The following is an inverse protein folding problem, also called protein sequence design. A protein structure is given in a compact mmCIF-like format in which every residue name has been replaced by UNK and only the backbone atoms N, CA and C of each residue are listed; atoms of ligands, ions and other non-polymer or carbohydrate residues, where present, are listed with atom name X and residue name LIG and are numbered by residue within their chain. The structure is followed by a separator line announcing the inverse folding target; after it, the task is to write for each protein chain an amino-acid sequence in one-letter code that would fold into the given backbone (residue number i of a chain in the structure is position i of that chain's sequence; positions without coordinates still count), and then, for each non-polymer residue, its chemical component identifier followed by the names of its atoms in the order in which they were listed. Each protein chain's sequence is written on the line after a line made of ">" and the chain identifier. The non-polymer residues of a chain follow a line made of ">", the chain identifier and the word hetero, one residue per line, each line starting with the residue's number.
data_IF_009182721019
#
_entry.id   IF_009182721019
#
_cell.length_a   1.000
_cell.length_b   1.000
_cell.length_c   1.000
_cell.angle_alpha   90.00
_cell.angle_beta   90.00
_cell.angle_gamma   90.00
#
_symmetry.space_group_name_H-M   'P 1'
#
loop_
_entity.id
_entity.type
_entity.pdbx_description
1 polymer ?
#
# COMPACT_ATOMS: atom_id res chain seq x y z
N UNK A 1 60.09 -3.88 -14.12
CA UNK A 1 59.26 -3.87 -15.24
C UNK A 1 60.06 -2.92 -15.61
N UNK A 2 60.95 -2.98 -16.49
CA UNK A 2 61.68 -1.83 -16.91
C UNK A 2 60.97 -0.82 -18.04
N UNK A 3 61.30 0.84 -17.87
CA UNK A 3 60.70 1.45 -18.99
C UNK A 3 61.37 1.15 -19.92
N UNK A 4 60.99 1.03 -21.00
CA UNK A 4 61.47 1.01 -22.36
C UNK A 4 61.80 2.78 -23.06
N UNK A 5 62.78 3.05 -23.60
CA UNK A 5 62.76 4.17 -24.44
C UNK A 5 62.09 4.38 -25.13
N UNK A 6 61.37 6.15 -25.34
CA UNK A 6 60.21 6.54 -25.95
C UNK A 6 60.37 6.24 -27.64
N UNK A 7 61.77 6.23 -27.94
CA UNK A 7 62.33 6.60 -29.72
C UNK A 7 62.03 5.04 -29.91
N UNK A 8 62.19 4.18 -30.33
CA UNK A 8 62.44 2.87 -30.17
C UNK A 8 61.03 1.76 -30.19
N UNK A 9 61.40 1.01 -31.47
CA UNK A 9 60.25 -0.17 -31.80
C UNK A 9 59.80 -1.21 -30.55
N UNK A 10 58.75 -2.21 -30.42
CA UNK A 10 58.78 -3.08 -29.85
C UNK A 10 59.86 -3.93 -29.61
N UNK A 11 60.72 -4.02 -31.15
CA UNK A 11 61.58 -4.53 -31.69
C UNK A 11 63.00 -4.19 -31.40
N UNK A 12 63.68 -2.58 -30.50
CA UNK A 12 64.58 -1.98 -30.50
C UNK A 12 64.96 -1.17 -31.85
N UNK A 13 63.87 -1.77 -33.05
CA UNK A 13 64.15 -0.79 -34.69
C UNK A 13 63.79 0.56 -34.03
N UNK A 14 64.71 1.79 -34.50
CA UNK A 14 64.45 3.07 -34.49
C UNK A 14 62.90 3.30 -34.84
N UNK A 15 62.15 4.17 -34.28
CA UNK A 15 60.85 4.49 -34.87
C UNK A 15 61.28 5.87 -36.22
N UNK A 16 60.21 5.86 -36.96
CA UNK A 16 60.15 6.52 -37.99
C UNK A 16 59.66 7.95 -37.14
N UNK A 17 60.30 9.30 -37.89
CA UNK A 17 60.29 10.50 -37.04
C UNK A 17 58.71 11.12 -37.19
N UNK A 18 57.93 10.59 -38.09
CA UNK A 18 56.35 10.97 -38.33
C UNK A 18 55.71 10.56 -37.21
N UNK A 19 56.16 8.87 -36.85
CA UNK A 19 55.48 8.48 -35.83
C UNK A 19 55.55 8.67 -34.45
N UNK A 20 57.15 9.29 -34.64
CA UNK A 20 57.51 9.50 -33.35
C UNK A 20 57.02 11.53 -32.62
N UNK A 21 56.61 11.84 -34.02
CA UNK A 21 55.41 13.07 -33.46
C UNK A 21 54.11 12.73 -33.26
N UNK A 22 53.90 11.81 -33.95
CA UNK A 22 52.52 11.32 -33.52
C UNK A 22 52.41 10.91 -32.49
N UNK A 23 53.35 10.02 -31.59
CA UNK A 23 53.12 9.20 -30.22
C UNK A 23 53.21 10.21 -29.28
N UNK A 24 54.14 11.84 -29.41
CA UNK A 24 54.39 12.57 -28.53
C UNK A 24 53.34 13.59 -28.88
N UNK A 25 52.62 13.31 -29.64
CA UNK A 25 51.22 14.68 -29.53
C UNK A 25 50.38 13.88 -28.90
N UNK A 26 49.61 12.15 -29.09
CA UNK A 26 48.98 11.61 -28.15
C UNK A 26 49.56 11.73 -26.40
N UNK A 27 50.67 11.17 -26.80
CA UNK A 27 51.38 11.71 -25.28
C UNK A 27 50.85 12.82 -24.41
N UNK A 28 50.78 13.55 -24.98
CA UNK A 28 50.63 15.33 -24.79
C UNK A 28 49.13 15.37 -24.13
N UNK A 29 48.35 14.69 -25.27
CA UNK A 29 47.03 14.86 -25.14
C UNK A 29 46.36 14.06 -24.13
N UNK A 30 47.05 13.09 -23.82
CA UNK A 30 47.02 12.05 -22.31
C UNK A 30 47.12 12.36 -21.12
N UNK A 31 48.25 13.40 -21.16
CA UNK A 31 48.48 14.39 -20.28
C UNK A 31 47.54 15.13 -19.99
N UNK A 32 47.10 15.84 -21.02
CA UNK A 32 46.44 17.00 -20.54
C UNK A 32 45.05 16.10 -20.03
N UNK A 33 44.68 15.14 -20.14
CA UNK A 33 42.91 14.47 -19.97
C UNK A 33 43.91 13.96 -18.30
N UNK A 34 44.83 13.22 -18.30
CA UNK A 34 45.05 13.09 -17.00
C UNK A 34 44.74 14.25 -15.49
N UNK A 35 45.62 15.68 -16.54
CA UNK A 35 45.45 16.83 -15.13
C UNK A 35 44.12 17.35 -15.09
N UNK A 36 43.52 16.78 -16.27
CA UNK A 36 41.32 17.11 -16.19
C UNK A 36 41.05 16.36 -15.09
N UNK A 37 40.91 15.11 -15.03
CA UNK A 37 40.68 14.32 -14.20
C UNK A 37 41.11 14.55 -12.60
N UNK A 38 42.33 14.54 -12.71
CA UNK A 38 42.98 15.40 -11.43
C UNK A 38 42.16 16.42 -10.95
N UNK A 39 42.53 17.64 -11.58
CA UNK A 39 41.83 19.00 -11.33
C UNK A 39 40.32 18.40 -10.94
N UNK A 40 39.36 17.76 -11.67
CA UNK A 40 38.29 17.36 -11.63
C UNK A 40 38.12 17.15 -10.22
N UNK A 41 38.63 16.00 -9.93
CA UNK A 41 38.60 15.23 -8.29
C UNK A 41 39.09 16.07 -7.28
N UNK A 42 39.76 17.25 -7.52
CA UNK A 42 40.37 18.59 -6.56
C UNK A 42 39.32 19.28 -6.21
N UNK A 43 38.30 19.89 -7.63
CA UNK A 43 37.47 20.28 -7.56
C UNK A 43 35.64 20.10 -7.19
N UNK A 44 35.68 18.55 -6.65
CA UNK A 44 34.60 17.94 -6.03
C UNK A 44 35.37 17.90 -4.93
N UNK A 45 36.26 17.57 -3.91
CA UNK A 45 36.63 17.49 -2.83
C UNK A 45 36.52 18.57 -2.46
N UNK A 46 36.52 20.15 -2.56
CA UNK A 46 36.52 21.45 -2.28
C UNK A 46 35.22 21.35 -2.12
N UNK A 47 34.04 21.13 -2.70
CA UNK A 47 32.32 21.10 -2.52
C UNK A 47 32.27 20.35 -1.15
N UNK A 48 30.71 21.38 -0.98
CA UNK A 48 30.16 21.02 0.59
C UNK A 48 29.12 20.05 -0.11
N UNK A 49 28.82 18.61 -0.13
CA UNK A 49 28.06 18.42 -0.65
C UNK A 49 26.32 18.45 0.21
N UNK A 50 26.28 19.23 1.34
CA UNK A 50 25.42 19.74 1.85
C UNK A 50 25.14 21.18 0.85
N UNK A 51 25.63 21.63 0.88
CA UNK A 51 25.29 22.96 0.24
C UNK A 51 25.03 22.66 -0.94
N UNK A 52 25.39 21.76 -1.63
CA UNK A 52 24.74 20.94 -2.94
C UNK A 52 23.03 20.59 -2.72
N UNK A 53 22.68 20.02 -1.59
CA UNK A 53 21.10 19.76 -1.20
C UNK A 53 20.40 20.92 -1.70
N UNK A 54 21.04 21.49 -0.39
CA UNK A 54 20.61 23.32 0.03
C UNK A 54 20.45 23.93 -1.34
N UNK A 55 20.89 23.96 -2.06
CA UNK A 55 21.00 24.57 -3.44
C UNK A 55 19.79 24.31 -4.50
N UNK A 56 19.91 22.74 -4.42
CA UNK A 56 18.70 21.90 -5.39
C UNK A 56 17.07 22.51 -4.47
N UNK A 57 17.35 22.39 -3.49
CA UNK A 57 16.13 22.81 -2.63
C UNK A 57 15.54 24.14 -2.54
N UNK A 58 16.62 25.32 -2.61
CA UNK A 58 16.40 26.25 -2.99
C UNK A 58 15.53 26.89 -4.40
N UNK A 59 16.22 25.76 -5.42
CA UNK A 59 15.76 26.04 -6.54
C UNK A 59 14.02 25.25 -6.75
N UNK A 60 14.17 24.65 -5.94
CA UNK A 60 12.71 24.06 -6.43
C UNK A 60 11.31 24.93 -5.13
N UNK A 61 11.90 25.46 -4.43
CA UNK A 61 11.23 26.70 -3.46
C UNK A 61 10.62 27.75 -4.40
N UNK A 62 11.92 27.70 -5.26
CA UNK A 62 11.72 29.16 -6.40
C UNK A 62 11.05 28.75 -7.45
N UNK A 63 10.94 27.44 -7.91
CA UNK A 63 10.14 27.10 -8.95
C UNK A 63 8.51 26.98 -8.38
N UNK A 64 8.13 26.41 -7.84
CA UNK A 64 7.05 25.93 -6.76
C UNK A 64 6.31 27.29 -5.73
N UNK A 65 7.01 28.61 -6.02
CA UNK A 65 6.49 29.89 -4.94
C UNK A 65 4.99 30.06 -5.68
N UNK A 66 3.86 29.99 -5.01
CA UNK A 66 2.66 30.35 -5.25
C UNK A 66 2.66 32.05 -5.30
N UNK A 67 3.35 32.74 -4.91
CA UNK A 67 3.63 34.12 -4.61
C UNK A 67 4.38 34.83 -5.51
N UNK A 68 5.77 34.71 -6.07
CA UNK A 68 6.45 34.87 -7.04
C UNK A 68 7.00 33.97 -8.00
N UNK A 69 6.17 34.44 -9.39
CA UNK A 69 6.67 33.91 -10.52
C UNK A 69 8.33 34.09 -10.58
N UNK A 70 8.56 32.68 -10.90
CA UNK A 70 9.75 32.53 -11.09
C UNK A 70 10.64 33.86 -11.95
N UNK A 71 11.53 34.79 -11.88
CA UNK A 71 12.42 35.57 -12.55
C UNK A 71 12.94 34.89 -13.99
N UNK A 72 13.52 33.79 -13.67
CA UNK A 72 14.07 32.63 -14.59
C UNK A 72 13.38 31.68 -15.41
N UNK A 73 13.86 31.38 -16.59
CA UNK A 73 12.65 30.25 -17.35
C UNK A 73 12.58 29.49 -16.64
N UNK A 74 11.60 28.51 -16.56
CA UNK A 74 11.91 26.59 -16.23
C UNK A 74 12.70 25.94 -17.01
N UNK A 75 13.52 26.31 -18.29
CA UNK A 75 13.66 25.83 -18.66
C UNK A 75 15.34 25.54 -18.12
N UNK A 76 15.75 26.74 -17.86
CA UNK A 76 17.26 27.48 -17.24
C UNK A 76 16.86 26.59 -15.53
N UNK A 77 16.06 26.39 -14.99
CA UNK A 77 15.65 25.76 -13.34
C UNK A 77 16.43 24.33 -13.40
N UNK A 78 14.98 24.03 -14.54
CA UNK A 78 15.85 22.55 -14.60
C UNK A 78 16.90 22.25 -14.93
N UNK A 79 17.45 22.75 -16.12
CA UNK A 79 18.93 22.38 -16.22
C UNK A 79 20.27 22.57 -14.85
N UNK A 80 19.65 24.32 -14.72
CA UNK A 80 20.71 24.33 -13.03
C UNK A 80 20.56 22.95 -12.13
N UNK A 81 19.34 22.70 -12.11
CA UNK A 81 18.83 21.57 -11.14
C UNK A 81 19.35 20.27 -11.47
N UNK A 82 19.32 19.49 -12.62
CA UNK A 82 20.08 18.51 -13.65
C UNK A 82 22.14 18.64 -13.44
N UNK A 83 22.04 19.77 -13.58
CA UNK A 83 24.08 19.91 -13.41
C UNK A 83 24.15 19.94 -11.89
N UNK A 84 23.55 20.12 -11.06
CA UNK A 84 23.40 20.16 -9.38
C UNK A 84 23.39 18.56 -9.23
N UNK A 85 22.31 17.95 -9.68
CA UNK A 85 22.77 16.75 -9.44
C UNK A 85 23.52 15.63 -9.61
N UNK A 86 24.06 15.75 -11.08
CA UNK A 86 25.06 15.18 -11.27
C UNK A 86 26.18 15.47 -11.42
N UNK A 87 26.93 16.48 -10.36
CA UNK A 87 27.94 17.36 -9.36
C UNK A 87 27.78 16.36 -8.07
N UNK A 88 26.17 16.23 -7.49
CA UNK A 88 26.11 14.91 -6.50
C UNK A 88 26.66 13.78 -6.68
N UNK A 89 26.12 13.34 -8.16
CA UNK A 89 26.28 11.81 -7.94
C UNK A 89 27.72 11.81 -7.95
N UNK A 90 28.56 12.39 -8.98
CA UNK A 90 30.10 12.46 -8.94
C UNK A 90 30.65 12.34 -7.84
N UNK A 91 29.74 13.13 -6.84
CA UNK A 91 30.26 13.34 -5.03
C UNK A 91 30.05 11.98 -4.66
N UNK A 92 28.95 11.56 -4.21
CA UNK A 92 28.68 10.19 -4.05
C UNK A 92 29.57 9.53 -4.23
N UNK A 93 30.29 8.56 -5.96
CA UNK A 93 31.14 8.08 -6.30
C UNK A 93 32.66 8.32 -5.74
N UNK A 94 32.65 9.22 -5.74
CA UNK A 94 34.22 9.27 -4.81
C UNK A 94 33.98 9.13 -3.23
N UNK A 95 33.02 9.45 -2.40
CA UNK A 95 32.65 9.30 -1.26
C UNK A 95 32.59 7.23 -0.62
N UNK A 96 31.84 7.37 -1.94
CA UNK A 96 31.73 5.62 -1.83
C UNK A 96 33.28 4.88 -1.62
N UNK A 97 34.06 5.33 -2.05
CA UNK A 97 35.45 4.67 -2.42
C UNK A 97 36.17 5.12 -1.09
N UNK A 98 36.07 6.37 -0.77
CA UNK A 98 36.83 7.34 0.17
C UNK A 98 36.32 6.92 1.86
N UNK A 99 35.10 7.25 2.14
CA UNK A 99 34.52 6.81 3.57
C UNK A 99 33.14 6.77 3.05
N UNK A 100 32.97 5.24 3.75
CA UNK A 100 31.44 4.41 3.29
C UNK A 100 30.47 5.45 4.37
N UNK A 101 30.99 5.89 5.30
CA UNK A 101 30.19 6.48 6.30
C UNK A 101 29.51 7.46 6.21
N UNK A 102 30.72 8.19 5.97
CA UNK A 102 29.84 9.54 4.66
C UNK A 102 28.97 9.21 3.96
N UNK A 103 28.96 8.27 2.55
CA UNK A 103 28.14 8.10 1.91
C UNK A 103 26.91 7.58 2.32
N UNK A 104 27.08 6.97 3.43
CA UNK A 104 25.60 6.66 3.71
C UNK A 104 24.74 7.51 4.80
N UNK A 105 25.38 9.14 5.13
CA UNK A 105 24.96 9.95 5.61
C UNK A 105 24.20 10.92 4.36
N UNK A 106 25.25 10.99 3.30
CA UNK A 106 24.59 11.81 2.18
C UNK A 106 23.10 10.82 1.31
N UNK A 107 23.77 9.62 1.44
CA UNK A 107 22.82 8.83 0.83
C UNK A 107 20.89 8.97 1.64
N UNK A 108 20.89 9.42 2.82
CA UNK A 108 19.84 9.51 3.74
C UNK A 108 19.53 10.99 3.16
N UNK A 109 20.72 12.11 2.95
CA UNK A 109 20.03 13.11 2.72
C UNK A 109 19.41 13.51 1.06
N UNK A 110 20.13 12.45 0.53
CA UNK A 110 19.30 12.66 -0.91
C UNK A 110 17.92 12.22 -0.86
N UNK A 111 17.74 10.96 -0.14
CA UNK A 111 16.41 10.11 -0.04
C UNK A 111 15.15 11.45 0.55
N UNK A 112 15.74 12.30 1.50
CA UNK A 112 15.21 13.24 2.59
C UNK A 112 14.64 14.23 1.37
N UNK A 113 15.56 15.16 0.48
CA UNK A 113 15.29 15.59 -0.37
C UNK A 113 14.80 15.49 -1.21
N UNK A 114 14.31 13.97 -1.98
CA UNK A 114 13.37 13.40 -3.15
C UNK A 114 12.08 13.23 -1.98
N UNK A 115 11.90 13.23 -1.23
CA UNK A 115 10.94 12.62 -0.39
C UNK A 115 9.89 14.02 -0.37
N UNK A 116 11.02 15.88 0.23
CA UNK A 116 10.68 16.96 0.36
C UNK A 116 10.06 17.14 -1.25
N UNK A 117 10.97 17.25 -2.71
CA UNK A 117 9.94 17.32 -3.48
C UNK A 117 8.95 16.68 -4.09
N UNK A 118 8.63 15.08 -3.56
CA UNK A 118 7.42 14.81 -4.10
C UNK A 118 6.74 15.25 -3.52
N UNK A 119 7.04 15.56 -2.02
CA UNK A 119 5.19 15.98 -1.07
C UNK A 119 5.28 17.70 -1.64
N UNK A 120 6.15 18.34 -1.82
CA UNK A 120 5.77 19.58 -2.92
C UNK A 120 4.85 19.57 -3.99
N UNK A 121 5.34 18.43 -5.12
CA UNK A 121 4.84 17.82 -6.43
C UNK A 121 3.16 17.66 -5.92
N UNK A 122 3.37 16.97 -5.03
CA UNK A 122 1.74 15.94 -4.37
C UNK A 122 1.08 17.45 -3.98
N UNK A 123 1.08 17.87 -3.55
CA UNK A 123 0.47 19.53 -2.87
C UNK A 123 0.30 20.29 -4.24
N UNK A 124 1.18 20.75 -5.00
CA UNK A 124 0.84 21.99 -6.05
C UNK A 124 -0.46 20.52 -7.05
N UNK A 125 -0.11 19.76 -7.29
CA UNK A 125 -1.10 18.37 -7.85
C UNK A 125 -2.35 18.48 -7.61
N UNK A 126 -2.11 18.21 -6.29
CA UNK A 126 -3.68 18.56 -5.60
C UNK A 126 -4.17 19.91 -5.40
N UNK A 127 -3.59 21.09 -5.38
CA UNK A 127 -4.21 22.15 -5.42
C UNK A 127 -4.46 22.52 -6.65
N UNK A 128 -3.94 21.97 -7.49
CA UNK A 128 -4.38 22.23 -9.23
C UNK A 128 -5.65 21.20 -9.35
N UNK A 129 -6.19 20.37 -8.95
CA UNK A 129 -7.15 18.91 -9.23
C UNK A 129 -8.29 20.05 -8.33
N UNK A 130 -7.85 20.60 -7.46
CA UNK A 130 -8.72 20.87 -5.97
C UNK A 130 -9.73 22.63 -6.91
N UNK A 131 -8.56 23.75 -7.51
CA UNK A 131 -8.73 24.28 -8.12
C UNK A 131 -9.58 23.92 -9.11
N UNK A 132 -9.33 22.77 -10.21
CA UNK A 132 -9.83 22.36 -11.00
C UNK A 132 -11.05 21.98 -10.86
N UNK A 133 -11.51 21.06 -9.61
CA UNK A 133 -12.96 21.00 -9.27
C UNK A 133 -13.64 22.47 -8.69
N UNK A 134 -13.33 22.91 -8.37
CA UNK A 134 -13.90 24.00 -8.10
C UNK A 134 -14.37 25.01 -9.31
N UNK A 135 -13.79 24.83 -10.53
CA UNK A 135 -14.32 25.40 -11.41
C UNK A 135 -14.93 24.54 -12.63
N UNK A 136 -15.21 22.96 -12.37
CA UNK A 136 -15.83 22.08 -13.01
C UNK A 136 -17.07 21.45 -11.89
N UNK A 137 -17.92 22.32 -11.32
CA UNK A 137 -19.07 21.77 -10.60
C UNK A 137 -20.64 22.96 -11.26
N UNK A 138 -20.80 22.25 -12.31
CA UNK A 138 -22.01 22.91 -12.18
C UNK A 138 -22.91 22.74 -11.20
N UNK A 139 -23.22 23.89 -10.84
CA UNK A 139 -24.04 23.75 -9.13
C UNK A 139 -24.61 22.33 -8.72
N UNK A 140 -25.23 22.23 -7.49
CA UNK A 140 -25.56 20.91 -6.97
C UNK A 140 -27.17 20.76 -7.48
N UNK A 141 -27.83 21.22 -8.22
CA UNK A 141 -29.55 21.52 -8.36
C UNK A 141 -29.88 20.39 -9.64
N UNK A 142 -28.99 19.66 -9.87
CA UNK A 142 -29.34 18.52 -10.91
C UNK A 142 -29.28 17.19 -9.92
N UNK A 143 -28.35 17.63 -9.02
CA UNK A 143 -28.20 15.82 -8.24
C UNK A 143 -29.24 15.70 -7.48
N UNK A 144 -30.39 16.44 -6.66
CA UNK A 144 -31.27 16.74 -5.94
C UNK A 144 -32.28 16.20 -6.65
N UNK A 145 -32.66 16.24 -7.76
CA UNK A 145 -33.82 15.68 -8.26
C UNK A 145 -33.33 14.32 -8.92
N UNK A 146 -32.19 13.77 -8.97
CA UNK A 146 -32.22 12.72 -9.29
C UNK A 146 -32.00 11.62 -7.95
N UNK A 147 -31.96 11.77 -6.65
CA UNK A 147 -31.49 11.63 -5.37
C UNK A 147 -33.45 11.56 -4.70
N UNK A 148 -34.50 12.52 -5.32
CA UNK A 148 -35.64 12.65 -4.75
C UNK A 148 -36.59 11.75 -5.96
N UNK A 149 -35.99 11.18 -7.08
CA UNK A 149 -36.70 10.18 -7.66
C UNK A 149 -36.01 8.78 -7.57
N UNK A 150 -35.05 8.34 -7.06
CA UNK A 150 -34.26 7.15 -6.38
C UNK A 150 -34.60 7.14 -5.08
N UNK A 151 -35.28 7.90 -4.23
CA UNK A 151 -35.83 7.93 -2.99
C UNK A 151 -37.23 7.17 -2.92
N UNK A 152 -37.98 7.98 -4.26
CA UNK A 152 -39.60 7.72 -4.64
C UNK A 152 -39.61 6.12 -5.24
N UNK A 153 -38.49 5.87 -6.18
CA UNK A 153 -38.52 4.25 -6.53
C UNK A 153 -38.46 3.69 -5.26
N UNK A 154 -37.68 3.73 -4.33
CA UNK A 154 -37.60 3.05 -3.40
C UNK A 154 -38.67 2.79 -2.38
N UNK A 155 -39.34 3.94 -2.06
CA UNK A 155 -40.42 3.72 -1.48
C UNK A 155 -41.58 2.96 -1.91
N UNK A 156 -42.00 2.74 -3.45
CA UNK A 156 -42.69 1.98 -4.07
C UNK A 156 -42.35 0.48 -4.03
N UNK A 157 -41.11 0.15 -4.33
CA UNK A 157 -40.60 -1.05 -4.52
C UNK A 157 -40.88 -2.12 -2.96
N UNK A 158 -40.67 -1.12 -2.02
CA UNK A 158 -41.16 -1.38 -0.10
C UNK A 158 -43.01 -1.81 0.02
N UNK A 159 -43.15 -1.20 -0.86
CA UNK A 159 -44.97 -1.23 -0.82
C UNK A 159 -45.44 -2.79 -1.56
N UNK A 160 -44.44 -2.95 -2.46
CA UNK A 160 -44.85 -4.14 -3.58
C UNK A 160 -44.11 -5.46 -3.04
N UNK A 161 -42.94 -5.06 -1.86
CA UNK A 161 -42.73 -6.48 -0.95
C UNK A 161 -43.30 -7.20 -0.39
N UNK A 162 -44.51 -5.70 0.86
CA UNK A 162 -45.36 -6.06 1.44
C UNK A 162 -46.64 -7.15 1.47
N UNK A 163 -46.75 -6.80 0.22
CA UNK A 163 -48.09 -7.29 -0.46
C UNK A 163 -47.84 -9.32 -0.72
N UNK A 164 -46.33 -9.13 -1.35
CA UNK A 164 -46.25 -10.69 -1.62
C UNK A 164 -45.25 -11.31 -0.55
N UNK A 165 -45.10 -11.12 0.58
CA UNK A 165 -44.43 -11.17 1.71
C UNK A 165 -45.81 -12.30 2.75
N UNK A 166 -46.88 -11.55 2.32
CA UNK A 166 -48.58 -11.81 3.43
C UNK A 166 -48.99 -13.40 2.82
N UNK A 167 -48.91 -13.08 0.83
CA UNK A 167 -49.23 -14.50 -0.06
C UNK A 167 -48.39 -15.54 0.54
N UNK A 168 -47.25 -15.59 0.40
CA UNK A 168 -46.30 -16.61 0.73
C UNK A 168 -46.48 -17.28 2.08
N UNK A 169 -46.54 -16.27 2.87
CA UNK A 169 -47.10 -16.52 4.88
C UNK A 169 -48.43 -17.81 4.44
N UNK A 170 -49.04 -17.37 3.90
CA UNK A 170 -50.90 -18.19 3.62
C UNK A 170 -50.32 -19.65 3.36
N UNK A 171 -49.88 -19.66 2.22
CA UNK A 171 -48.98 -20.84 1.55
C UNK A 171 -48.71 -22.09 2.38
N UNK A 172 -48.02 -21.41 3.44
CA UNK A 172 -46.77 -22.19 4.10
C UNK A 172 -47.96 -22.47 5.36
N UNK A 173 -49.13 -21.67 5.58
CA UNK A 173 -49.61 -22.44 6.76
C UNK A 173 -50.83 -23.47 6.31
N UNK A 174 -51.08 -23.64 4.83
CA UNK A 174 -51.72 -24.58 4.21
C UNK A 174 -50.93 -25.77 4.51
N UNK A 175 -49.38 -26.07 4.10
CA UNK A 175 -48.75 -26.78 3.65
C UNK A 175 -48.60 -27.02 5.59
N UNK A 176 -48.18 -26.81 6.34
CA UNK A 176 -48.03 -26.76 7.46
C UNK A 176 -49.50 -27.96 8.03
N UNK A 177 -50.36 -27.91 7.98
CA UNK A 177 -51.97 -27.86 8.79
C UNK A 177 -51.98 -29.43 7.55
N UNK A 178 -51.71 -29.71 6.19
CA UNK A 178 -51.60 -31.10 5.48
C UNK A 178 -50.29 -32.13 6.31
N UNK A 179 -48.93 -31.39 6.11
CA UNK A 179 -48.25 -31.67 6.96
C UNK A 179 -48.16 -33.24 8.11
N UNK A 180 -49.26 -31.80 9.23
CA UNK A 180 -50.14 -32.38 11.03
C UNK A 180 -50.72 -33.88 10.46
N UNK A 181 -51.48 -33.33 9.49
CA UNK A 181 -52.93 -34.43 9.43
C UNK A 181 -52.31 -35.89 8.44
N UNK A 182 -51.28 -35.87 7.85
CA UNK A 182 -50.12 -36.73 7.60
C UNK A 182 -49.44 -37.34 8.45
N UNK A 183 -48.69 -37.06 9.56
CA UNK A 183 -47.78 -37.56 10.53
C UNK A 183 -49.17 -37.92 11.41
N UNK A 184 -50.55 -37.99 11.90
CA UNK A 184 -51.56 -38.55 12.91
C UNK A 184 -51.82 -39.72 12.32
N UNK A 185 -51.62 -40.04 10.76
CA UNK A 185 -52.19 -41.39 10.38
C UNK A 185 -51.14 -42.12 9.94
N UNK A 186 -49.39 -41.58 10.44
CA UNK A 186 -48.60 -42.58 10.19
C UNK A 186 -48.36 -43.18 11.49
N UNK A 187 -48.20 -42.38 12.41
CA UNK A 187 -47.96 -42.47 13.92
C UNK A 187 -48.84 -44.22 14.35
N UNK A 188 -49.93 -44.13 13.78
CA UNK A 188 -50.97 -45.10 14.20
C UNK A 188 -50.60 -46.38 13.86
N UNK A 189 -49.45 -46.56 12.83
CA UNK A 189 -48.63 -47.91 12.15
C UNK A 189 -47.65 -48.07 12.42
N UNK A 190 -46.90 -47.60 13.14
CA UNK A 190 -45.50 -48.06 13.59
C UNK A 190 -45.07 -48.09 14.52
N UNK A 191 -45.34 -48.95 15.83
CA UNK A 191 -44.73 -49.52 16.79
C UNK A 191 -44.92 -50.78 17.19
N UNK A 192 -44.77 -52.09 16.21
CA UNK A 192 -44.61 -53.40 16.59
C UNK A 192 -43.38 -53.85 18.19
N UNK A 193 -42.87 -52.70 17.75
CA UNK A 193 -41.40 -52.74 18.97
C UNK A 193 -41.87 -52.04 20.40
N UNK A 194 -42.63 -51.15 20.28
CA UNK A 194 -42.99 -50.89 21.74
C UNK A 194 -44.12 -51.57 22.50
N UNK A 195 -44.81 -52.73 21.67
CA UNK A 195 -45.97 -53.37 22.38
C UNK A 195 -45.29 -55.00 22.90
N UNK A 196 -44.10 -55.16 22.77
CA UNK A 196 -43.35 -56.11 23.01
C UNK A 196 -42.73 -55.46 24.62
N UNK A 197 -42.37 -54.60 24.40
CA UNK A 197 -41.76 -53.91 25.69
C UNK A 197 -42.67 -53.54 26.56
N UNK A 198 -43.52 -52.93 26.48
CA UNK A 198 -44.73 -53.20 27.41
C UNK A 198 -45.42 -54.60 28.25
N UNK A 199 -45.21 -55.62 27.81
CA UNK A 199 -45.39 -56.84 27.92
C UNK A 199 -44.72 -57.17 28.93
N UNK A 200 -43.51 -57.01 28.74
CA UNK A 200 -42.23 -57.53 29.44
C UNK A 200 -42.02 -56.55 30.73
N UNK A 201 -42.78 -55.38 31.05
CA UNK A 201 -43.05 -54.65 32.35
C UNK A 201 -44.03 -55.24 33.27
N UNK A 202 -45.29 -55.38 32.64
CA UNK A 202 -46.34 -56.24 33.07
C UNK A 202 -46.00 -57.33 34.09
N UNK A 203 -44.55 -58.17 33.77
CA UNK A 203 -44.47 -59.24 34.12
C UNK A 203 -43.67 -59.67 35.10
N UNK A 204 -42.67 -57.85 35.45
CA UNK A 204 -41.86 -58.02 36.63
C UNK A 204 -42.45 -57.18 37.62
N UNK A 205 -44.02 -56.25 37.54
CA UNK A 205 -44.61 -56.02 38.73
C UNK A 205 -45.54 -56.54 39.83
N UNK A 206 -45.44 -58.10 39.45
CA UNK A 206 -46.23 -59.05 40.22
C UNK A 206 -45.51 -60.18 41.05
N UNK A 207 -44.22 -59.99 41.27
CA UNK A 207 -43.12 -60.37 42.44
C UNK A 207 -42.89 -59.89 43.33
N UNK A 208 -43.00 -58.37 43.48
CA UNK A 208 -42.23 -57.60 44.52
C UNK A 208 -43.87 -57.06 45.40
N UNK A 209 -44.16 -57.73 46.05
CA UNK A 209 -44.85 -57.17 47.50
C UNK A 209 -44.36 -57.74 48.35
N UNK A 210 -43.91 -56.89 49.37
CA UNK A 210 -43.67 -57.35 51.00
C UNK A 210 -42.29 -56.74 51.27
N UNK A 211 -42.39 -55.44 51.63
CA UNK A 211 -42.33 -55.52 53.04
C UNK A 211 -42.06 -53.56 53.48
N UNK A 212 -43.09 -53.49 54.60
CA UNK A 212 -43.46 -53.01 55.51
C UNK A 212 -42.02 -52.15 56.06
N UNK A 213 -42.24 -50.53 56.17
CA UNK A 213 -42.86 -50.03 57.12
C UNK A 213 -42.48 -48.60 57.45
N UNK A 214 -42.99 -47.34 57.26
CA UNK A 214 -43.66 -46.52 58.36
C UNK A 214 -42.86 -45.81 59.28
N UNK A 215 -43.55 -44.34 59.92
CA UNK A 215 -43.12 -43.61 60.42
C UNK A 215 -42.41 -42.27 59.66
N UNK A 216 -43.13 -41.26 59.60
CA UNK A 216 -43.48 -39.67 60.36
C UNK A 216 -42.62 -38.89 60.34
N UNK A 217 -43.05 -37.80 59.46
CA UNK A 217 -43.28 -37.21 60.10
C UNK A 217 -42.82 -35.49 60.89
N UNK A 218 -42.95 -34.50 59.94
CA UNK A 218 -43.20 -32.98 60.25
C UNK A 218 -41.69 -32.22 60.84
N UNK A 219 -42.31 -31.41 61.04
CA UNK A 219 -41.57 -30.02 61.89
C UNK A 219 -40.10 -29.43 61.29
N UNK A 220 -39.58 -28.42 60.61
CA UNK A 220 -39.82 -27.26 60.73
C UNK A 220 -39.06 -25.97 60.78
N UNK A 221 -39.38 -24.97 60.25
CA UNK A 221 -38.96 -23.31 60.63
C UNK A 221 -37.06 -23.59 60.70
N UNK A 222 -37.22 -22.58 59.29
CA UNK A 222 -36.50 -21.35 60.05
C UNK A 222 -34.85 -21.38 60.16
N UNK A 223 -34.05 -20.77 59.49
CA UNK A 223 -33.77 -19.46 58.87
C UNK A 223 -32.59 -19.10 58.74
N UNK A 224 -32.58 -18.09 57.50
CA UNK A 224 -31.17 -17.23 57.54
C UNK A 224 -29.91 -17.75 57.04
N UNK A 225 -29.29 -16.83 56.75
CA UNK A 225 -29.14 -15.96 54.99
C UNK A 225 -28.65 -16.58 54.29
#
# INVERSE_FOLDING_TARGET
>A
MGRRSTSSTKSGKFMNPTDQARKEARKRELKNKKQHMMVQAAVLKMKDPKQIIWDMGKLDEMEFNPVQQPQLNKKVLKDKRKKLRETFECILRLYEKENPDIYKELRKLEVEYEQKRANLTCYIVLNLLSGVTTMMFPAPVKMTAILRTWIKISMMTVTLTDQMEKVRGMNLYIVMIMKETTMKKKVRSKCTICRYAWKIKEEKEHEGADSSSSDDASHGCSGNP
#
